data_IF_687645497305
#
_entry.id   IF_687645497305
#
_cell.length_a   1.000
_cell.length_b   1.000
_cell.length_c   1.000
_cell.angle_alpha   90.00
_cell.angle_beta   90.00
_cell.angle_gamma   90.00
#
_symmetry.space_group_name_H-M   'P 1'
#
loop_
_entity.id
_entity.type
_entity.pdbx_description
1 polymer ?
#
# COMPACT_ATOMS: atom_id res chain seq x y z
N UNK A 1 5.93 12.52 9.16
CA UNK A 1 6.00 13.76 7.93
C UNK A 1 5.36 14.55 7.40
N UNK A 2 5.84 15.52 6.89
CA UNK A 2 5.58 16.92 6.25
C UNK A 2 4.54 17.20 5.70
N UNK A 3 3.26 17.72 5.89
CA UNK A 3 2.61 18.49 4.72
C UNK A 3 2.56 18.18 3.40
N UNK A 4 3.52 19.82 3.68
CA UNK A 4 4.07 20.33 2.25
C UNK A 4 5.52 19.76 1.47
N UNK A 5 5.87 18.30 2.41
CA UNK A 5 6.95 17.56 2.08
C UNK A 5 6.60 16.95 0.50
N UNK A 6 7.13 17.11 -0.70
CA UNK A 6 6.78 16.81 -2.42
C UNK A 6 7.13 15.30 -2.02
N UNK A 7 7.71 14.42 -1.69
CA UNK A 7 8.30 13.62 -1.39
C UNK A 7 7.28 12.31 -0.92
N UNK A 8 6.51 12.73 0.07
CA UNK A 8 5.88 12.31 1.16
C UNK A 8 4.45 12.28 0.36
N UNK A 9 4.16 13.55 -0.42
CA UNK A 9 2.95 13.52 -1.35
C UNK A 9 3.12 12.34 -2.21
N UNK A 10 4.08 12.15 -3.31
CA UNK A 10 4.45 11.94 -4.69
C UNK A 10 4.44 10.33 -4.15
N UNK A 11 4.80 10.04 -2.23
CA UNK A 11 4.83 8.61 -2.03
C UNK A 11 3.39 8.15 -1.66
N UNK A 12 2.29 9.14 -0.92
CA UNK A 12 1.30 9.04 -0.76
C UNK A 12 0.13 8.32 -2.09
N UNK A 13 0.80 9.06 -3.29
CA UNK A 13 0.20 8.85 -4.68
C UNK A 13 0.31 7.48 -5.50
N UNK A 14 1.22 6.95 -4.44
CA UNK A 14 1.54 5.18 -5.00
C UNK A 14 0.27 4.82 -5.19
N UNK A 15 0.21 3.45 -6.10
CA UNK A 15 -0.91 2.90 -5.92
C UNK A 15 -0.99 1.67 -5.20
N UNK A 16 -1.82 1.28 -4.13
CA UNK A 16 -2.22 0.41 -3.47
C UNK A 16 -3.05 -0.79 -3.66
N UNK A 17 -3.00 -2.18 -3.61
CA UNK A 17 -4.17 -2.88 -4.38
C UNK A 17 -5.03 -3.00 -3.01
N UNK A 18 -6.32 -2.79 -3.20
CA UNK A 18 -7.09 -3.01 -2.68
C UNK A 18 -8.44 -3.51 -2.92
N UNK A 19 -9.10 -4.59 -1.89
CA UNK A 19 -10.42 -5.70 -2.30
C UNK A 19 -11.32 -4.51 -1.98
N UNK A 20 -12.26 -4.56 -2.11
CA UNK A 20 -13.46 -3.80 -1.77
C UNK A 20 -14.43 -5.04 -1.07
N UNK A 21 -14.81 -5.04 0.17
CA UNK A 21 -15.53 -5.87 0.79
C UNK A 21 -17.20 -5.81 1.30
N UNK A 22 -17.78 -4.85 0.12
CA UNK A 22 -18.97 -4.54 0.36
C UNK A 22 -19.47 -3.72 -1.00
N UNK A 23 -20.55 -4.07 -1.19
CA UNK A 23 -21.20 -2.87 -2.80
C UNK A 23 -21.06 -1.88 -1.83
N UNK A 24 -20.80 -0.70 -2.59
CA UNK A 24 -20.53 0.82 -2.72
C UNK A 24 -20.75 1.41 -3.93
N UNK A 25 -22.29 1.56 -3.33
CA UNK A 25 -23.46 2.70 -4.64
C UNK A 25 -22.42 3.88 -5.03
N UNK A 26 -22.50 4.05 -6.59
CA UNK A 26 -21.89 5.10 -7.49
C UNK A 26 -20.17 5.45 -6.98
N UNK A 27 -19.53 4.26 -6.72
CA UNK A 27 -18.15 4.96 -6.65
C UNK A 27 -17.75 3.88 -8.02
N UNK A 28 -18.62 3.53 -8.69
CA UNK A 28 -17.85 3.06 -9.88
C UNK A 28 -16.89 3.54 -10.87
N UNK A 29 -16.93 5.23 -10.58
CA UNK A 29 -15.98 5.89 -11.10
C UNK A 29 -14.38 5.59 -10.85
N UNK A 30 -14.35 4.76 -9.71
CA UNK A 30 -13.18 4.27 -9.58
C UNK A 30 -12.91 3.30 -10.51
N UNK A 31 -13.47 2.34 -11.13
CA UNK A 31 -12.87 1.50 -12.22
C UNK A 31 -13.07 2.19 -13.52
N UNK A 32 -13.72 3.05 -13.86
CA UNK A 32 -13.87 3.93 -15.07
C UNK A 32 -15.14 3.79 -15.17
N UNK A 33 -16.31 3.14 -14.85
CA UNK A 33 -17.82 2.63 -14.88
C UNK A 33 -18.51 3.92 -14.10
N UNK A 34 -18.00 5.24 -14.79
CA UNK A 34 -18.91 6.46 -13.68
C UNK A 34 -20.18 6.16 -13.64
N UNK A 35 -21.29 6.33 -12.70
CA UNK A 35 -22.58 6.19 -12.46
C UNK A 35 -23.04 4.82 -11.93
N UNK A 36 -21.82 3.48 -12.49
CA UNK A 36 -22.18 2.35 -11.51
C UNK A 36 -21.66 2.12 -10.16
N UNK A 37 -22.17 0.72 -9.37
CA UNK A 37 -21.99 0.48 -8.25
C UNK A 37 -20.37 -0.53 -7.90
N UNK A 38 -19.48 -0.47 -7.29
CA UNK A 38 -18.60 -1.47 -6.77
C UNK A 38 -19.48 -2.51 -6.14
N UNK A 39 -18.70 -3.57 -6.38
CA UNK A 39 -19.50 -5.39 -6.09
C UNK A 39 -18.45 -5.12 -5.08
N UNK A 40 -18.60 -6.05 -4.09
CA UNK A 40 -18.02 -6.59 -3.22
C UNK A 40 -17.22 -7.98 -3.88
N UNK A 41 -15.91 -7.55 -3.58
CA UNK A 41 -14.88 -8.52 -4.15
C UNK A 41 -14.29 -8.23 -5.19
N UNK A 42 -14.81 -6.84 -5.57
CA UNK A 42 -13.80 -6.06 -6.55
C UNK A 42 -12.60 -5.78 -6.25
N UNK A 43 -11.43 -5.73 -6.54
CA UNK A 43 -10.04 -5.68 -6.37
C UNK A 43 -9.70 -3.98 -7.54
N UNK A 44 -9.64 -3.42 -6.79
CA UNK A 44 -9.12 -1.86 -7.98
C UNK A 44 -7.61 -1.52 -6.60
N UNK A 45 -6.62 -1.00 -7.64
CA UNK A 45 -5.40 0.10 -7.20
C UNK A 45 -5.70 1.52 -6.71
N UNK A 46 -5.73 1.72 -5.62
CA UNK A 46 -6.39 2.85 -5.13
C UNK A 46 -4.81 3.73 -4.67
N UNK A 47 -4.69 4.99 -4.88
CA UNK A 47 -3.82 5.83 -4.10
C UNK A 47 -3.72 5.62 -2.59
N UNK A 48 -2.64 5.14 -2.10
CA UNK A 48 -2.18 5.03 -0.71
C UNK A 48 -2.91 5.94 -0.07
N UNK A 49 -3.18 7.15 -0.01
CA UNK A 49 -4.07 8.03 1.01
C UNK A 49 -5.17 7.42 1.61
N UNK A 50 -6.07 6.99 -0.10
CA UNK A 50 -7.32 7.00 -0.11
C UNK A 50 -7.28 5.65 0.33
N UNK A 51 -6.50 4.60 0.30
CA UNK A 51 -7.24 3.02 0.70
C UNK A 51 -6.86 3.13 2.21
N UNK A 52 -6.07 4.01 2.73
CA UNK A 52 -6.01 4.34 4.47
C UNK A 52 -7.25 4.71 4.77
N UNK A 53 -7.53 6.02 4.06
CA UNK A 53 -8.70 6.33 4.75
C UNK A 53 -10.07 5.56 4.89
N UNK A 54 -10.19 4.80 3.73
CA UNK A 54 -11.35 3.85 3.74
C UNK A 54 -11.08 2.41 4.01
N UNK A 55 -9.62 2.11 4.66
CA UNK A 55 -9.72 1.23 5.60
C UNK A 55 -9.83 1.22 7.73
N UNK A 56 -10.41 2.43 7.41
CA UNK A 56 -10.36 2.94 8.99
C UNK A 56 -11.20 2.49 9.72
N UNK A 57 -12.61 2.24 8.72
CA UNK A 57 -13.66 1.56 9.78
C UNK A 57 -13.03 -0.05 10.10
N UNK A 58 -12.26 -0.74 9.13
CA UNK A 58 -11.62 -1.98 9.79
C UNK A 58 -11.00 -1.84 11.10
N UNK A 59 -10.04 -0.72 10.67
CA UNK A 59 -8.84 -0.44 12.40
C UNK A 59 -9.87 -0.16 13.72
N UNK A 60 -11.05 0.57 13.25
CA UNK A 60 -11.73 0.72 14.52
C UNK A 60 -12.65 -0.14 14.92
N UNK A 61 -12.53 -1.63 14.62
CA UNK A 61 -13.44 -2.66 14.81
C UNK A 61 -14.89 -2.18 14.28
N UNK A 62 -15.34 -1.74 13.15
CA UNK A 62 -16.38 -1.45 12.23
C UNK A 62 -16.19 -2.11 11.00
N UNK A 63 -17.59 -1.34 10.05
CA UNK A 63 -17.71 -2.14 9.23
C UNK A 63 -16.30 -2.39 8.28
N UNK A 64 -15.91 -3.39 7.79
CA UNK A 64 -14.49 -3.73 6.87
C UNK A 64 -14.89 -2.94 5.60
N UNK A 65 -14.88 -2.16 5.31
CA UNK A 65 -15.12 -1.85 3.71
C UNK A 65 -14.31 -2.17 2.39
N UNK A 66 -13.03 -1.99 3.10
CA UNK A 66 -11.96 -2.30 1.92
C UNK A 66 -10.74 -3.14 2.67
N UNK A 67 -10.30 -4.46 1.79
CA UNK A 67 -8.77 -4.85 2.29
C UNK A 67 -7.83 -4.42 1.56
N UNK A 68 -6.81 -3.63 2.38
CA UNK A 68 -5.27 -3.42 2.03
C UNK A 68 -4.90 -4.68 1.50
N UNK A 69 -3.81 -4.80 0.65
CA UNK A 69 -2.69 -6.06 0.29
C UNK A 69 -1.37 -5.40 0.03
N UNK A 70 -0.45 -5.67 0.32
CA UNK A 70 1.01 -5.59 0.23
C UNK A 70 1.33 -4.79 -1.28
N UNK A 71 1.62 -3.70 -1.58
CA UNK A 71 2.22 -3.31 -3.14
C UNK A 71 2.92 -4.09 -3.92
N UNK A 72 3.09 -4.58 -4.78
CA UNK A 72 3.85 -5.47 -5.58
C UNK A 72 5.63 -5.28 -5.62
N UNK A 73 6.10 -4.08 -5.01
CA UNK A 73 7.82 -3.07 -4.40
C UNK A 73 7.49 -4.24 -3.38
N UNK A 74 7.01 -4.72 -2.45
CA UNK A 74 6.78 -5.42 -1.15
C UNK A 74 6.46 -6.80 -1.62
N UNK A 75 6.21 -7.14 -2.60
CA UNK A 75 5.87 -8.79 -2.41
C UNK A 75 6.97 -9.52 -2.01
N UNK A 76 6.20 -10.73 -1.75
CA UNK A 76 7.06 -11.85 -0.97
C UNK A 76 8.26 -12.30 -1.97
N UNK A 77 7.92 -12.50 -3.16
CA UNK A 77 9.43 -12.15 -4.14
C UNK A 77 10.57 -11.18 -3.78
N UNK A 78 9.98 -10.39 -3.72
CA UNK A 78 11.02 -8.87 -3.28
C UNK A 78 11.56 -9.50 -1.87
N UNK A 79 10.52 -9.59 -0.88
CA UNK A 79 11.08 -9.64 0.42
C UNK A 79 12.18 -10.69 0.37
N UNK A 80 11.77 -11.87 -0.16
CA UNK A 80 13.00 -12.93 -0.70
C UNK A 80 14.09 -12.62 -1.00
N UNK A 81 14.06 -12.05 -1.53
CA UNK A 81 15.34 -11.14 -2.31
C UNK A 81 16.41 -10.36 -1.26
N UNK A 82 15.09 -9.01 -0.99
CA UNK A 82 15.81 -8.49 -0.06
C UNK A 82 16.32 -9.11 1.33
N UNK A 83 15.59 -10.79 1.63
CA UNK A 83 16.53 -11.29 2.90
C UNK A 83 17.58 -11.86 2.56
N UNK A 84 18.10 -12.54 1.12
CA UNK A 84 19.29 -12.87 0.36
C UNK A 84 20.45 -11.62 0.12
N UNK A 85 20.24 -11.06 -0.31
CA UNK A 85 21.15 -9.74 -0.29
C UNK A 85 20.36 -8.79 -0.57
N UNK A 86 19.86 -7.66 0.15
CA UNK A 86 19.26 -6.22 -0.39
C UNK A 86 20.43 -5.40 -1.05
N UNK A 87 21.85 -5.86 -1.45
CA UNK A 87 22.52 -4.87 -2.38
C UNK A 87 22.66 -5.40 -3.93
N UNK A 88 21.74 -6.37 -4.06
CA UNK A 88 21.21 -6.97 -5.45
C UNK A 88 20.18 -6.42 -6.08
N UNK A 89 19.50 -6.15 -5.22
CA UNK A 89 17.55 -5.58 -5.88
C UNK A 89 17.98 -3.84 -6.29
N UNK A 90 17.45 -3.65 -7.40
CA UNK A 90 17.82 -2.07 -7.48
C UNK A 90 15.96 -1.91 -7.06
N UNK A 91 16.33 -1.25 -5.53
CA UNK A 91 14.94 -0.75 -5.24
C UNK A 91 14.26 0.49 -6.04
N UNK A 92 14.71 1.26 -6.68
CA UNK A 92 14.73 2.43 -7.51
C UNK A 92 13.63 2.36 -8.56
N UNK A 93 13.87 1.22 -9.33
CA UNK A 93 12.95 0.40 -10.22
C UNK A 93 11.59 -0.15 -9.90
N UNK A 94 11.23 -0.22 -8.19
CA UNK A 94 10.23 -1.28 -7.99
C UNK A 94 9.52 -0.07 -7.08
N UNK A 95 9.93 1.05 -6.82
CA UNK A 95 9.06 2.47 -6.25
C UNK A 95 10.11 3.82 -6.72
N UNK A 96 9.88 4.53 -6.85
CA UNK A 96 10.81 5.91 -6.74
C UNK A 96 11.25 6.48 -5.33
N UNK A 97 9.98 6.09 -4.42
CA UNK A 97 9.96 6.97 -3.23
C UNK A 97 10.39 5.29 -2.48
N UNK A 98 10.73 4.19 -2.29
CA UNK A 98 10.80 2.87 -2.15
C UNK A 98 11.13 3.01 -0.46
N UNK A 99 11.44 3.62 0.77
CA UNK A 99 11.80 3.63 1.54
C UNK A 99 10.63 4.55 2.32
N UNK A 100 10.31 5.57 1.88
CA UNK A 100 8.87 6.40 2.39
C UNK A 100 7.64 5.35 1.88
N UNK A 101 7.75 4.28 0.91
CA UNK A 101 6.56 3.94 0.70
C UNK A 101 6.82 2.34 2.14
N UNK A 102 7.92 2.11 2.33
CA UNK A 102 8.01 1.18 2.90
C UNK A 102 7.64 1.31 4.33
N UNK A 103 8.00 2.65 4.92
CA UNK A 103 7.51 3.49 6.51
C UNK A 103 6.56 3.73 6.33
N UNK A 104 5.26 4.14 5.43
CA UNK A 104 3.90 3.74 5.16
C UNK A 104 2.87 2.71 5.16
N UNK A 105 4.12 1.59 4.70
CA UNK A 105 3.50 0.36 4.52
C UNK A 105 3.59 -0.11 5.62
N UNK A 106 4.51 -0.09 7.11
CA UNK A 106 4.38 -0.74 8.24
C UNK A 106 3.65 0.27 8.90
N UNK A 107 3.14 1.29 8.91
CA UNK A 107 1.86 2.02 9.38
C UNK A 107 0.95 1.40 9.14
N UNK A 108 0.18 0.52 7.85
CA UNK A 108 -0.85 0.07 8.08
C UNK A 108 -0.78 -1.53 8.26
N UNK A 109 0.10 -1.98 7.91
CA UNK A 109 0.28 -3.32 8.40
C UNK A 109 1.19 -4.23 9.62
N UNK A 110 0.55 -4.83 10.30
CA UNK A 110 1.45 -5.14 11.63
C UNK A 110 2.16 -6.23 11.68
N UNK A 111 3.25 -6.62 10.40
CA UNK A 111 4.09 -7.42 10.02
C UNK A 111 5.46 -7.35 10.55
N UNK A 112 5.52 -8.02 11.50
CA UNK A 112 7.01 -8.55 12.24
C UNK A 112 7.84 -8.60 11.18
N UNK A 113 7.84 -9.50 10.27
CA UNK A 113 9.13 -10.01 9.23
C UNK A 113 9.14 -9.26 8.69
N UNK A 114 8.37 -8.02 7.96
CA UNK A 114 8.53 -6.95 7.15
C UNK A 114 9.16 -5.35 7.61
N UNK A 115 9.17 -5.39 9.24
CA UNK A 115 9.57 -4.53 9.79
C UNK A 115 11.38 -5.37 9.71
N UNK A 116 12.00 -6.47 10.29
CA UNK A 116 12.75 -7.00 10.14
C UNK A 116 14.00 -7.05 9.16
N UNK A 117 13.21 -7.32 8.12
CA UNK A 117 13.72 -7.08 6.52
C UNK A 117 14.02 -6.01 6.40
N UNK A 118 13.08 -4.97 6.89
CA UNK A 118 13.13 -3.30 6.02
C UNK A 118 14.31 -2.90 7.16
N UNK A 119 14.51 -2.84 8.34
CA UNK A 119 15.11 -2.29 9.09
C UNK A 119 16.56 -3.30 8.58
N UNK A 120 17.05 -4.35 8.24
CA UNK A 120 17.84 -4.40 7.64
C UNK A 120 18.55 -4.04 6.22
N UNK A 121 17.80 -4.03 5.21
CA UNK A 121 17.87 -3.46 3.66
C UNK A 121 18.51 -1.90 4.04
N UNK A 122 17.74 -1.06 5.80
CA UNK A 122 18.20 0.41 6.02
C UNK A 122 19.57 0.87 6.62
N UNK A 123 20.17 -0.73 6.84
CA UNK A 123 21.42 -0.42 7.57
C UNK A 123 22.56 -0.54 6.34
N UNK A 124 22.27 -0.87 5.18
CA UNK A 124 23.18 -0.87 4.17
C UNK A 124 23.53 0.27 3.57
N UNK A 125 22.52 1.63 3.97
CA UNK A 125 22.91 3.10 3.31
C UNK A 125 24.01 3.83 3.81
#
# INVERSE_FOLDING_TARGET
MSYYDIDAILTDSQKLPCTFELDVPGLGILEGNAGENIKAGTRIDLPLWLGEMLSIGARLGTSRLVTLDLPSALSERVMNALKADPRTVDLRSLAPHFYSLSERILELFEEEELVEVLSNVWCFL
#
